data_IF_485417580230
#
_entry.id   IF_485417580230
#
_cell.length_a   1.000
_cell.length_b   1.000
_cell.length_c   1.000
_cell.angle_alpha   90.00
_cell.angle_beta   90.00
_cell.angle_gamma   90.00
#
_symmetry.space_group_name_H-M   'P 1'
#
loop_
_entity.id
_entity.type
_entity.pdbx_description
1 polymer ?
#
# COMPACT_ATOMS: atom_id res chain seq x y z
N UNK A 1 39.49 24.32 -0.48
CA UNK A 1 38.40 24.50 0.28
C UNK A 1 37.60 23.08 -0.21
N UNK A 2 37.24 21.91 0.69
CA UNK A 2 37.04 21.15 0.54
C UNK A 2 36.06 20.47 0.10
N UNK A 3 35.63 19.68 -1.11
CA UNK A 3 34.40 18.65 -1.63
C UNK A 3 34.11 17.90 -0.37
N UNK A 4 32.59 18.47 -0.31
CA UNK A 4 32.00 16.87 0.41
C UNK A 4 31.12 16.25 -0.60
N UNK A 5 31.21 15.00 -0.76
CA UNK A 5 30.01 14.20 -1.78
C UNK A 5 29.52 13.56 -0.76
N UNK A 6 28.35 14.09 -0.70
CA UNK A 6 26.93 13.15 0.29
C UNK A 6 26.41 12.15 -0.84
N UNK A 7 27.02 10.76 -0.38
CA UNK A 7 25.95 9.78 -1.02
C UNK A 7 24.31 9.76 -0.08
N UNK A 8 24.15 9.06 -1.01
CA UNK A 8 22.11 8.94 -0.33
C UNK A 8 21.92 7.92 0.08
N UNK A 9 21.96 7.90 1.21
CA UNK A 9 21.18 6.68 1.99
C UNK A 9 19.90 5.88 1.17
N UNK A 10 19.90 4.79 1.14
CA UNK A 10 18.92 4.06 0.85
C UNK A 10 17.49 3.67 1.81
N UNK A 11 16.38 4.43 1.28
CA UNK A 11 15.26 4.22 2.71
C UNK A 11 15.40 2.73 2.71
N UNK A 12 15.70 2.51 4.20
CA UNK A 12 15.05 1.51 5.53
C UNK A 12 13.37 1.43 5.60
N UNK A 13 12.88 0.34 4.14
CA UNK A 13 11.91 -0.25 4.58
C UNK A 13 11.53 -0.55 5.86
N UNK A 14 10.35 0.50 6.62
CA UNK A 14 10.51 -0.09 8.34
C UNK A 14 9.67 -1.40 8.12
N UNK A 15 9.69 -2.84 8.48
CA UNK A 15 9.02 -3.96 8.46
C UNK A 15 8.00 -3.37 8.92
N UNK A 16 6.63 -3.72 9.30
CA UNK A 16 5.80 -3.15 9.88
C UNK A 16 5.30 -4.22 11.08
N UNK A 17 6.12 -5.70 11.09
CA UNK A 17 5.83 -6.80 12.01
C UNK A 17 7.89 -6.58 12.48
N UNK A 18 8.51 -5.91 13.65
CA UNK A 18 9.42 -6.50 13.98
C UNK A 18 9.60 -6.33 16.02
N UNK A 19 9.74 -7.87 15.98
CA UNK A 19 10.17 -7.63 17.35
C UNK A 19 10.83 -6.40 18.39
N UNK A 20 10.52 -6.11 19.51
CA UNK A 20 10.59 -5.20 20.26
C UNK A 20 11.43 -6.05 20.80
N UNK A 21 13.08 -6.62 20.45
CA UNK A 21 14.01 -6.39 21.01
C UNK A 21 14.22 -5.88 22.41
N UNK A 22 14.21 -5.64 23.75
CA UNK A 22 14.81 -5.33 24.84
C UNK A 22 16.53 -4.57 24.93
N UNK A 23 16.92 -4.46 23.70
CA UNK A 23 18.71 -4.08 23.71
C UNK A 23 18.88 -2.71 24.23
N UNK A 24 17.53 -1.12 24.00
CA UNK A 24 18.02 -0.14 24.24
C UNK A 24 18.30 0.09 25.46
N UNK A 25 19.51 -0.14 25.89
CA UNK A 25 19.97 0.33 27.15
C UNK A 25 21.47 0.59 26.81
N UNK A 26 22.04 2.33 27.28
CA UNK A 26 23.30 2.56 27.63
C UNK A 26 23.95 1.82 28.60
N UNK A 27 25.60 1.87 28.34
CA UNK A 27 26.00 0.55 29.10
C UNK A 27 26.70 1.76 30.54
N UNK A 28 26.65 1.20 32.00
CA UNK A 28 27.32 1.78 32.80
C UNK A 28 28.00 0.90 33.44
N UNK A 29 29.22 0.80 34.49
CA UNK A 29 30.29 0.06 34.52
C UNK A 29 30.31 -0.51 35.82
N UNK A 30 30.64 -1.40 36.31
CA UNK A 30 30.09 -2.26 37.65
C UNK A 30 31.08 -2.03 38.76
N UNK A 31 30.53 -2.59 39.70
CA UNK A 31 30.86 -3.31 40.83
C UNK A 31 30.81 -4.66 41.02
N UNK A 32 31.76 -5.20 41.93
CA UNK A 32 31.85 -6.84 42.09
C UNK A 32 31.61 -6.57 43.44
N UNK A 33 30.70 -7.99 43.55
CA UNK A 33 30.46 -9.19 44.22
C UNK A 33 29.41 -10.43 43.60
N UNK A 34 29.77 -11.57 44.54
CA UNK A 34 29.90 -12.91 43.91
C UNK A 34 28.95 -13.97 43.33
N UNK A 35 29.50 -15.13 42.36
CA UNK A 35 28.80 -15.87 42.25
C UNK A 35 28.45 -16.94 43.13
N UNK A 36 27.34 -16.60 43.36
CA UNK A 36 26.38 -18.28 43.02
C UNK A 36 24.93 -17.71 43.29
N UNK A 37 24.16 -17.56 42.20
CA UNK A 37 23.23 -17.65 42.21
C UNK A 37 22.04 -18.00 40.83
N UNK A 38 22.38 -19.17 40.50
CA UNK A 38 21.20 -19.59 39.45
C UNK A 38 20.99 -18.66 38.52
N UNK A 39 21.28 -19.22 37.09
CA UNK A 39 20.80 -19.42 35.92
C UNK A 39 19.81 -19.87 35.88
N UNK A 40 18.85 -18.42 36.02
CA UNK A 40 17.28 -17.89 35.64
C UNK A 40 17.12 -18.82 34.03
N UNK A 41 17.41 -19.45 33.86
CA UNK A 41 17.04 -20.28 32.29
C UNK A 41 15.55 -20.14 32.50
N UNK A 42 14.97 -19.18 31.57
CA UNK A 42 13.78 -18.78 31.16
C UNK A 42 12.81 -19.88 30.46
N UNK A 43 12.29 -20.68 31.58
CA UNK A 43 11.33 -21.73 31.62
C UNK A 43 10.30 -20.85 31.78
N UNK A 44 9.58 -19.82 30.64
CA UNK A 44 8.42 -19.91 30.36
C UNK A 44 7.13 -20.95 30.64
N UNK A 45 6.70 -20.85 31.47
CA UNK A 45 5.70 -22.19 31.58
C UNK A 45 4.65 -22.53 30.51
N UNK A 46 4.50 -23.67 30.14
CA UNK A 46 3.79 -23.42 29.26
C UNK A 46 2.68 -23.31 28.73
N UNK A 47 1.70 -22.83 30.22
CA UNK A 47 0.54 -22.26 30.00
C UNK A 47 1.11 -20.51 29.49
N UNK A 48 1.67 -20.16 29.80
CA UNK A 48 2.20 -18.60 29.46
C UNK A 48 2.46 -18.36 27.87
N UNK A 49 3.40 -19.65 27.53
CA UNK A 49 3.86 -19.65 25.99
C UNK A 49 2.48 -19.37 25.44
N UNK A 50 1.53 -20.42 25.69
CA UNK A 50 -0.19 -20.40 24.98
C UNK A 50 -1.13 -19.52 24.99
N UNK A 51 -0.83 -18.69 26.33
CA UNK A 51 -1.60 -17.56 26.14
C UNK A 51 -0.93 -16.59 25.39
N UNK A 52 0.36 -15.96 25.61
CA UNK A 52 1.01 -15.20 24.29
C UNK A 52 0.94 -15.46 22.84
N UNK A 53 0.55 -17.01 22.27
CA UNK A 53 0.16 -17.54 21.01
C UNK A 53 -1.14 -17.05 21.09
N UNK A 54 -1.98 -16.97 21.43
CA UNK A 54 -2.97 -16.57 21.90
C UNK A 54 -3.51 -15.19 21.73
N UNK A 55 -2.84 -14.48 22.12
CA UNK A 55 -2.87 -13.00 22.09
C UNK A 55 -2.27 -12.32 20.93
N UNK A 56 -1.05 -13.31 20.54
CA UNK A 56 -0.30 -12.71 18.80
C UNK A 56 -1.77 -13.35 17.85
N UNK A 57 -2.29 -14.26 18.11
CA UNK A 57 -3.43 -14.95 17.07
C UNK A 57 -4.46 -13.48 17.14
N UNK A 58 -4.81 -13.79 18.20
CA UNK A 58 -5.94 -12.45 17.91
C UNK A 58 -5.68 -11.18 17.70
N UNK A 59 -4.44 -10.66 17.56
CA UNK A 59 -3.97 -9.78 17.33
C UNK A 59 -3.97 -9.46 15.97
N UNK A 60 -3.25 -10.60 15.36
CA UNK A 60 -2.86 -10.83 13.70
C UNK A 60 -4.29 -10.87 12.96
N UNK A 61 -4.94 -11.42 13.62
CA UNK A 61 -6.70 -11.92 12.97
C UNK A 61 -7.19 -10.34 12.87
N UNK A 62 -7.06 -9.63 14.00
CA UNK A 62 -7.88 -8.37 14.18
C UNK A 62 -6.84 -7.23 13.05
N UNK A 63 -5.77 -7.59 12.59
CA UNK A 63 -5.34 -6.41 11.69
C UNK A 63 -5.44 -7.16 10.16
N UNK A 64 -5.75 -8.74 10.05
CA UNK A 64 -5.66 -8.78 8.46
C UNK A 64 -7.17 -8.59 8.69
N UNK A 65 -7.81 -8.27 9.47
CA UNK A 65 -9.30 -8.45 9.08
C UNK A 65 -9.41 -6.46 9.05
N UNK A 66 -8.61 -5.96 9.53
CA UNK A 66 -8.57 -4.12 9.05
C UNK A 66 -7.76 -4.18 7.78
N UNK A 67 -6.82 -4.69 7.58
CA UNK A 67 -6.66 -5.26 5.99
C UNK A 67 -7.56 -4.89 4.85
N UNK A 68 -8.57 -5.98 5.21
CA UNK A 68 -9.63 -6.38 4.42
C UNK A 68 -10.49 -4.74 4.18
N UNK A 69 -10.72 -4.48 5.41
CA UNK A 69 -11.70 -3.07 5.16
C UNK A 69 -10.79 -1.91 4.74
N UNK A 70 -9.97 -2.07 4.98
CA UNK A 70 -9.11 -1.02 4.16
C UNK A 70 -8.75 -0.79 2.57
N UNK A 71 -8.48 -2.00 2.40
CA UNK A 71 -8.95 -2.66 1.13
C UNK A 71 -9.95 -2.16 0.06
N UNK A 72 -11.21 -2.42 0.72
CA UNK A 72 -12.49 -2.25 0.50
C UNK A 72 -12.84 -0.80 0.04
N UNK A 73 -12.69 -0.12 1.45
CA UNK A 73 -12.51 1.72 1.55
C UNK A 73 -12.21 2.05 0.68
N UNK A 74 -10.46 1.77 0.72
CA UNK A 74 -9.75 2.89 -0.81
C UNK A 74 -10.45 2.24 -2.04
N UNK A 75 -10.79 1.07 -1.89
CA UNK A 75 -11.56 0.64 -3.83
C UNK A 75 -13.21 2.04 -3.79
N UNK A 76 -13.42 1.54 -2.77
CA UNK A 76 -15.43 2.33 -2.77
C UNK A 76 -14.77 3.76 -3.19
N UNK A 77 -13.96 4.60 -2.03
CA UNK A 77 -13.34 6.10 -2.14
C UNK A 77 -12.90 6.24 -3.64
N UNK A 78 -12.16 5.43 -4.10
CA UNK A 78 -11.48 5.77 -5.53
C UNK A 78 -12.69 5.24 -6.52
N UNK A 79 -13.91 4.78 -6.39
CA UNK A 79 -14.25 4.18 -7.34
C UNK A 79 -15.63 5.65 -7.55
N UNK A 80 -15.89 6.39 -6.29
CA UNK A 80 -16.90 7.50 -5.78
C UNK A 80 -16.14 8.69 -6.52
N UNK A 81 -15.11 8.96 -5.84
CA UNK A 81 -14.26 10.09 -6.29
C UNK A 81 -14.26 10.10 -7.87
N UNK A 82 -13.50 8.95 -8.71
CA UNK A 82 -13.23 8.77 -10.32
C UNK A 82 -14.58 9.22 -10.68
N UNK A 83 -15.69 8.68 -10.29
CA UNK A 83 -17.55 9.07 -10.74
C UNK A 83 -17.79 10.45 -10.86
N UNK A 84 -17.37 10.91 -9.87
CA UNK A 84 -17.71 12.40 -9.71
C UNK A 84 -16.82 12.90 -10.09
N UNK A 85 -15.37 13.02 -10.46
CA UNK A 85 -14.18 13.63 -11.26
C UNK A 85 -13.89 13.42 -12.79
N UNK A 86 -14.96 12.31 -12.88
CA UNK A 86 -14.73 12.05 -14.47
C UNK A 86 -15.98 13.11 -15.32
N UNK A 87 -17.21 13.32 -14.64
CA UNK A 87 -18.14 14.05 -14.51
C UNK A 87 -17.74 15.99 -14.75
N UNK A 88 -17.11 16.18 -13.93
CA UNK A 88 -16.56 17.74 -13.24
C UNK A 88 -15.66 17.59 -14.76
N UNK A 89 -14.82 16.66 -15.29
CA UNK A 89 -13.63 17.08 -16.11
C UNK A 89 -14.22 16.78 -17.29
N UNK A 90 -15.20 16.37 -17.88
CA UNK A 90 -15.96 16.08 -18.95
C UNK A 90 -16.87 17.58 -19.37
N UNK A 91 -17.05 18.45 -17.71
CA UNK A 91 -18.07 19.50 -18.64
C UNK A 91 -16.90 20.79 -18.42
N UNK A 92 -15.88 20.58 -17.44
CA UNK A 92 -14.69 21.76 -18.10
C UNK A 92 -14.40 21.72 -19.56
N UNK A 93 -14.28 20.31 -19.80
CA UNK A 93 -13.68 20.22 -21.44
C UNK A 93 -14.40 20.75 -22.42
N UNK A 94 -15.60 20.60 -21.92
CA UNK A 94 -16.71 21.06 -22.82
C UNK A 94 -16.58 22.98 -22.70
N UNK A 95 -16.81 23.45 -21.43
CA UNK A 95 -16.54 24.30 -21.59
C UNK A 95 -15.38 25.06 -22.29
N UNK A 96 -14.13 24.53 -21.85
CA UNK A 96 -12.89 25.14 -22.55
C UNK A 96 -12.52 24.83 -23.81
N UNK A 97 -12.66 23.25 -24.53
CA UNK A 97 -11.96 23.58 -25.52
C UNK A 97 -13.28 23.69 -26.48
N UNK A 98 -14.49 23.48 -26.40
CA UNK A 98 -15.73 23.22 -26.69
C UNK A 98 -16.11 21.60 -27.34
N UNK A 99 -17.25 21.67 -27.88
CA UNK A 99 -18.07 20.33 -28.00
C UNK A 99 -17.25 19.32 -28.17
N UNK A 100 -16.39 19.72 -29.55
CA UNK A 100 -15.83 18.62 -30.44
C UNK A 100 -14.57 18.39 -29.79
N UNK A 101 -13.70 18.97 -29.24
CA UNK A 101 -12.64 18.30 -28.46
C UNK A 101 -12.85 17.99 -27.19
N UNK A 102 -13.82 18.36 -26.45
CA UNK A 102 -14.10 18.21 -24.99
C UNK A 102 -14.52 16.47 -25.03
N UNK A 103 -15.20 16.15 -26.14
CA UNK A 103 -15.71 14.53 -26.40
C UNK A 103 -14.73 13.88 -26.71
N UNK A 104 -13.36 14.44 -27.49
CA UNK A 104 -12.15 13.35 -27.92
C UNK A 104 -11.64 13.09 -26.30
N UNK A 105 -11.31 14.50 -25.51
CA UNK A 105 -10.35 14.30 -24.73
C UNK A 105 -11.11 13.14 -23.34
N UNK A 106 -12.73 13.17 -23.68
CA UNK A 106 -13.51 12.79 -22.56
C UNK A 106 -13.39 11.11 -22.88
N UNK A 107 -13.63 10.92 -24.13
CA UNK A 107 -13.43 9.16 -24.42
C UNK A 107 -12.17 8.77 -24.63
N UNK A 108 -10.72 9.26 -24.73
CA UNK A 108 -9.56 8.68 -24.37
C UNK A 108 -9.24 8.39 -22.62
N UNK A 109 -10.12 9.61 -22.14
CA UNK A 109 -9.46 9.11 -20.27
C UNK A 109 -11.11 8.17 -20.00
N UNK A 110 -12.49 8.20 -20.45
CA UNK A 110 -13.23 7.09 -20.41
C UNK A 110 -12.25 5.92 -20.53
N UNK A 111 -12.30 5.52 -21.53
CA UNK A 111 -11.41 4.51 -22.09
C UNK A 111 -10.65 3.82 -21.25
N UNK A 112 -9.74 4.76 -20.64
CA UNK A 112 -8.02 4.95 -19.56
C UNK A 112 -9.05 4.48 -18.36
N UNK A 113 -10.26 4.90 -17.94
CA UNK A 113 -11.14 4.99 -16.82
C UNK A 113 -11.10 3.34 -16.39
N UNK A 114 -11.79 2.52 -17.45
CA UNK A 114 -12.13 1.59 -17.35
C UNK A 114 -11.23 0.40 -17.37
N UNK A 115 -9.99 0.70 -18.10
CA UNK A 115 -8.54 -0.45 -17.75
C UNK A 115 -8.17 0.02 -16.42
N UNK A 116 -7.90 1.12 -16.09
CA UNK A 116 -7.81 1.26 -14.45
C UNK A 116 -8.70 0.72 -13.18
N UNK A 117 -10.04 0.66 -13.38
CA UNK A 117 -11.13 0.29 -12.76
C UNK A 117 -11.03 -1.20 -12.96
N UNK A 118 -10.76 -1.86 -13.81
CA UNK A 118 -10.63 -3.25 -14.18
C UNK A 118 -9.30 -3.54 -13.57
N UNK A 119 -8.36 -3.15 -13.65
CA UNK A 119 -7.29 -3.52 -12.45
C UNK A 119 -6.75 -3.15 -11.52
N UNK A 120 -7.54 -2.07 -10.59
CA UNK A 120 -7.65 -2.13 -9.21
C UNK A 120 -8.63 -3.13 -8.90
N UNK A 121 -9.49 -2.86 -9.18
CA UNK A 121 -10.61 -4.36 -8.96
C UNK A 121 -9.98 -5.87 -8.47
N UNK A 122 -9.47 -6.48 -10.00
CA UNK A 122 -9.03 -7.51 -9.76
C UNK A 122 -7.59 -7.40 -8.92
N UNK A 123 -6.84 -6.39 -8.94
CA UNK A 123 -5.66 -6.33 -7.31
C UNK A 123 -6.32 -6.58 -6.29
N UNK A 124 -7.23 -5.50 -6.20
CA UNK A 124 -8.19 -5.55 -4.59
C UNK A 124 -8.90 -7.11 -4.00
N UNK A 125 -9.44 -7.90 -5.26
CA UNK A 125 -9.75 -9.01 -5.22
C UNK A 125 -8.88 -10.08 -4.57
N UNK A 126 -7.85 -10.25 -5.62
CA UNK A 126 -6.31 -10.87 -5.30
C UNK A 126 -5.98 -10.81 -3.57
N UNK A 127 -5.74 -9.31 -3.77
CA UNK A 127 -5.64 -8.88 -1.86
C UNK A 127 -6.15 -9.06 -1.64
N UNK A 128 -7.96 -9.20 -1.21
CA UNK A 128 -8.90 -9.87 -0.28
C UNK A 128 -8.24 -11.40 -0.26
N UNK A 129 -8.59 -11.89 -1.23
CA UNK A 129 -8.12 -13.85 -1.26
C UNK A 129 -6.81 -13.84 -0.44
N UNK A 130 -5.56 -13.42 -1.05
CA UNK A 130 -4.75 -13.30 -0.18
C UNK A 130 -4.75 -12.95 1.12
N UNK A 131 -5.71 -11.75 1.61
CA UNK A 131 -5.54 -11.95 3.40
C UNK A 131 -6.93 -12.76 3.75
N UNK A 132 -7.77 -13.46 3.26
CA UNK A 132 -8.67 -14.53 3.90
C UNK A 132 -7.64 -15.56 3.78
N UNK A 133 -6.82 -16.05 2.73
CA UNK A 133 -6.14 -17.68 3.40
C UNK A 133 -4.45 -16.72 4.25
N UNK A 134 -4.38 -16.16 4.05
CA UNK A 134 -3.52 -15.92 5.65
C UNK A 134 -3.97 -15.58 7.06
N UNK A 135 -5.39 -15.51 7.13
CA UNK A 135 -6.38 -15.23 8.10
C UNK A 135 -6.64 -16.82 8.65
N UNK A 136 -6.54 -17.85 7.53
CA UNK A 136 -7.01 -18.99 7.89
C UNK A 136 -5.94 -20.36 8.30
N UNK A 137 -5.05 -19.37 7.64
CA UNK A 137 -3.61 -20.16 7.94
C UNK A 137 -2.98 -19.66 9.77
N UNK A 138 -2.96 -18.65 9.78
CA UNK A 138 -3.16 -17.62 11.60
C UNK A 138 -3.56 -18.58 12.04
N UNK A 139 -5.38 -18.51 11.96
CA UNK A 139 -6.15 -19.22 12.74
C UNK A 139 -5.58 -20.71 12.78
N UNK A 140 -5.14 -21.41 12.40
CA UNK A 140 -4.45 -23.01 12.54
C UNK A 140 -2.94 -23.00 12.51
N UNK A 141 -2.13 -21.98 12.94
CA UNK A 141 -1.10 -22.22 13.40
C UNK A 141 -0.40 -22.15 14.98
N UNK A 142 0.28 -22.81 14.88
CA UNK A 142 0.76 -23.66 16.07
C UNK A 142 1.55 -23.07 17.23
N UNK A 143 2.43 -22.21 16.04
CA UNK A 143 3.72 -21.21 17.46
C UNK A 143 3.84 -19.74 16.17
N UNK A 144 4.00 -18.93 17.50
CA UNK A 144 4.31 -17.05 17.09
C UNK A 144 5.05 -16.83 15.87
N UNK A 145 6.46 -17.70 15.56
CA UNK A 145 6.93 -17.91 14.77
C UNK A 145 6.47 -17.73 13.01
N UNK A 146 5.38 -19.28 13.62
CA UNK A 146 4.81 -19.51 12.22
C UNK A 146 3.40 -18.05 12.03
N UNK A 147 3.54 -17.47 13.10
CA UNK A 147 2.22 -16.48 12.51
C UNK A 147 3.09 -15.35 11.93
N UNK A 148 4.14 -14.58 12.96
CA UNK A 148 5.04 -14.22 11.86
C UNK A 148 5.20 -14.32 10.32
N UNK A 149 5.77 -15.20 10.34
CA UNK A 149 6.73 -16.29 8.73
C UNK A 149 5.49 -15.75 8.05
N UNK A 150 4.11 -15.88 8.03
CA UNK A 150 2.98 -16.28 7.80
C UNK A 150 2.67 -14.60 7.54
N UNK A 151 2.75 -13.63 8.17
CA UNK A 151 2.70 -12.09 8.30
C UNK A 151 3.79 -11.87 7.17
N UNK A 152 5.11 -11.81 7.37
CA UNK A 152 5.96 -11.39 6.50
C UNK A 152 5.98 -11.70 5.12
N UNK A 153 5.48 -13.12 4.77
CA UNK A 153 5.41 -13.54 2.66
C UNK A 153 4.25 -13.17 3.07
N UNK A 154 2.74 -12.38 3.52
CA UNK A 154 2.00 -11.87 3.27
C UNK A 154 2.16 -10.81 2.98
N UNK A 155 3.57 -9.91 3.38
CA UNK A 155 3.70 -8.64 3.19
C UNK A 155 4.50 -8.34 1.87
N UNK A 156 5.51 -9.50 1.75
CA UNK A 156 6.37 -9.47 0.15
C UNK A 156 5.06 -9.99 -1.14
N UNK A 157 4.02 -10.54 -0.61
CA UNK A 157 3.29 -10.85 -1.88
C UNK A 157 2.47 -9.64 -1.93
N UNK A 158 1.94 -9.08 -1.02
CA UNK A 158 1.14 -7.47 -1.16
C UNK A 158 2.28 -6.62 -2.22
N UNK A 159 3.32 -6.55 -1.79
CA UNK A 159 4.43 -5.74 -1.92
C UNK A 159 4.56 -5.64 -3.75
N UNK A 160 4.72 -7.21 -4.31
CA UNK A 160 4.85 -7.44 -5.91
C UNK A 160 3.50 -7.34 -6.32
N UNK A 161 1.80 -7.09 -5.81
CA UNK A 161 0.96 -6.84 -6.34
C UNK A 161 1.02 -5.73 -6.63
N UNK A 162 1.20 -4.81 -5.77
CA UNK A 162 1.29 -3.23 -5.50
C UNK A 162 2.38 -2.56 -6.77
N UNK A 163 3.41 -3.24 -6.44
CA UNK A 163 4.56 -2.96 -7.89
C UNK A 163 3.83 -3.27 -9.35
N UNK A 164 3.39 -4.43 -9.53
CA UNK A 164 3.13 -5.01 -10.98
C UNK A 164 1.82 -3.70 -11.37
N UNK A 165 0.85 -3.88 -10.11
CA UNK A 165 -0.21 -3.06 -10.37
C UNK A 165 0.29 -1.54 -10.72
N UNK A 166 1.02 -0.81 -9.93
CA UNK A 166 1.28 0.43 -10.23
C UNK A 166 2.49 0.62 -11.57
N UNK A 167 2.79 -0.56 -11.77
CA UNK A 167 3.70 -0.53 -13.53
C UNK A 167 2.53 -0.59 -14.27
N UNK A 168 1.16 -1.22 -14.27
CA UNK A 168 0.50 -1.53 -15.05
C UNK A 168 -0.55 0.14 -15.34
N UNK A 169 -0.59 0.92 -14.12
CA UNK A 169 -1.49 1.90 -14.15
C UNK A 169 -0.80 2.67 -14.62
N UNK A 170 0.43 3.03 -14.66
CA UNK A 170 1.67 3.95 -15.01
C UNK A 170 1.34 3.67 -16.86
N UNK A 171 1.65 2.69 -17.25
CA UNK A 171 1.50 2.18 -18.57
C UNK A 171 0.26 2.24 -19.56
N UNK A 172 -1.14 2.24 -18.85
CA UNK A 172 -2.26 2.52 -18.92
C UNK A 172 -2.14 4.55 -19.16
N UNK A 173 -1.88 4.66 -17.77
CA UNK A 173 -1.92 6.41 -18.09
C UNK A 173 -0.62 7.15 -19.63
N UNK A 174 0.54 6.37 -19.37
CA UNK A 174 1.06 7.02 -20.49
C UNK A 174 0.46 6.94 -21.91
N UNK A 175 -0.10 5.59 -21.88
CA UNK A 175 -1.11 5.57 -23.29
C UNK A 175 -2.09 6.53 -23.57
N UNK A 176 -2.71 6.76 -22.45
CA UNK A 176 -3.53 7.82 -22.58
C UNK A 176 -3.16 8.88 -22.62
N UNK A 177 -2.12 9.75 -22.20
CA UNK A 177 -1.22 10.68 -22.22
C UNK A 177 -0.69 11.29 -23.39
N UNK A 178 -0.12 10.36 -24.27
CA UNK A 178 0.19 10.18 -25.75
C UNK A 178 -1.44 10.27 -26.39
N UNK A 179 -2.19 10.01 -26.60
CA UNK A 179 -3.55 10.18 -27.13
C UNK A 179 -3.98 11.62 -26.79
N UNK A 180 -3.89 12.00 -25.93
CA UNK A 180 -4.45 13.27 -25.20
C UNK A 180 -3.39 14.64 -26.35
N UNK A 181 -2.13 14.13 -25.89
CA UNK A 181 -1.42 14.99 -26.65
C UNK A 181 -1.35 15.06 -28.80
N UNK A 182 -1.80 13.85 -29.10
CA UNK A 182 -2.38 13.88 -30.67
C UNK A 182 -3.79 14.63 -30.84
N UNK A 183 -4.08 15.30 -29.56
CA UNK A 183 -5.57 15.94 -29.92
C UNK A 183 -5.10 18.03 -29.97
N UNK A 184 -5.24 18.61 -30.83
CA UNK A 184 -4.71 20.08 -31.26
C UNK A 184 -5.18 21.02 -29.56
N UNK A 185 -5.02 20.25 -28.76
CA UNK A 185 -5.14 21.13 -27.77
C UNK A 185 -4.15 21.04 -26.42
N UNK A 186 -3.55 22.16 -25.93
CA UNK A 186 -2.57 22.28 -24.89
C UNK A 186 -3.03 21.73 -23.65
N UNK A 187 -2.58 20.39 -22.84
CA UNK A 187 -2.36 19.72 -21.87
C UNK A 187 -1.44 19.69 -21.50
N UNK A 188 -1.15 20.77 -20.21
CA UNK A 188 -0.40 20.98 -19.69
C UNK A 188 0.22 19.33 -18.51
N UNK A 189 1.52 19.23 -17.81
CA UNK A 189 1.50 18.50 -17.28
C UNK A 189 1.14 18.53 -16.09
N UNK A 190 0.72 19.19 -15.34
CA UNK A 190 0.15 19.61 -14.00
C UNK A 190 -1.54 19.17 -14.27
N UNK A 191 -2.10 19.48 -15.40
CA UNK A 191 -3.29 19.30 -15.55
C UNK A 191 -3.27 17.75 -16.09
N UNK A 192 -2.46 16.91 -16.79
CA UNK A 192 -2.60 15.43 -16.53
C UNK A 192 -2.30 15.07 -15.08
N UNK A 193 -1.29 15.62 -13.79
CA UNK A 193 -1.71 15.43 -13.07
C UNK A 193 -3.04 15.96 -11.67
N UNK A 194 -3.54 16.17 -12.06
CA UNK A 194 -4.49 17.04 -11.86
C UNK A 194 -5.66 15.87 -12.20
N UNK A 195 -5.50 15.57 -13.46
CA UNK A 195 -6.80 14.40 -14.16
C UNK A 195 -6.14 13.09 -12.94
N UNK A 196 -4.69 12.70 -12.65
CA UNK A 196 -4.97 11.40 -11.80
C UNK A 196 -5.23 11.54 -10.83
N UNK A 197 -5.65 12.49 -10.03
CA UNK A 197 -5.88 12.90 -9.14
C UNK A 197 -7.51 12.93 -9.08
N UNK A 198 -8.17 13.69 -9.91
CA UNK A 198 -9.78 14.12 -9.97
C UNK A 198 -10.24 12.99 -10.71
N UNK A 199 -10.02 12.09 -11.79
CA UNK A 199 -10.27 11.36 -12.51
C UNK A 199 -10.26 9.64 -11.99
N UNK A 200 -8.96 9.50 -12.09
CA UNK A 200 -8.86 8.16 -11.37
C UNK A 200 -8.52 8.12 -9.96
N UNK A 201 -8.58 8.99 -9.26
CA UNK A 201 -8.15 8.77 -7.85
C UNK A 201 -6.91 8.26 -7.07
N UNK A 202 -5.94 8.67 -8.13
CA UNK A 202 -4.52 8.43 -8.40
C UNK A 202 -3.13 9.29 -7.85
N UNK A 203 -2.44 9.10 -7.27
CA UNK A 203 -1.29 9.91 -6.90
C UNK A 203 -0.06 9.84 -7.99
N UNK A 204 0.76 10.73 -8.11
CA UNK A 204 1.60 10.72 -9.32
C UNK A 204 2.52 9.60 -9.67
N UNK A 205 2.20 8.89 -8.67
CA UNK A 205 2.55 7.24 -8.45
C UNK A 205 2.04 6.37 -9.33
N UNK A 206 0.72 6.43 -9.45
CA UNK A 206 -0.36 6.11 -9.83
C UNK A 206 -0.74 4.90 -8.32
N UNK A 207 -0.65 5.28 -7.57
CA UNK A 207 -0.99 4.57 -6.06
C UNK A 207 -2.15 5.07 -5.58
N UNK A 208 -3.43 4.39 -4.95
CA UNK A 208 -4.51 4.95 -4.32
C UNK A 208 -4.05 6.28 -3.76
N UNK A 209 -5.26 7.35 -4.24
CA UNK A 209 -4.64 9.26 -3.48
C UNK A 209 -6.47 9.01 -3.40
N UNK A 210 -7.23 8.79 -1.93
CA UNK A 210 -8.41 8.89 -1.75
C UNK A 210 -8.43 10.46 -1.58
N UNK A 211 -7.23 11.12 -1.18
CA UNK A 211 -7.73 12.46 -0.76
C UNK A 211 -7.66 12.63 0.50
N UNK A 212 -7.31 14.02 1.28
CA UNK A 212 -8.22 14.27 2.54
C UNK A 212 -9.55 13.69 2.72
#
# INVERSE_FOLDING_TARGET
>A
AATLTRTPSSPTTQRFYRFKTNDDRPPTPPPSIPATALVSTSSSTPSAQLLLLESTRRTALYTLTLCRNVIAILELTRLRKSRIGLLHWIEFWHQYYGQRFGRALAAHVTHALGRIDSLFRAVASDLHQLTQRVHDAVAAATSEVEILRLLERMEDEVGVRRRRRRKKAQSTIRRMRANLEAIPVQVSDDLLDDLKRGVFALDVYCDYYPGD
#
